data_IF_873501333678
#
_entry.id   IF_873501333678
#
_cell.length_a   1.000
_cell.length_b   1.000
_cell.length_c   1.000
_cell.angle_alpha   90.00
_cell.angle_beta   90.00
_cell.angle_gamma   90.00
#
_symmetry.space_group_name_H-M   'P 1'
#
loop_
_entity.id
_entity.type
_entity.pdbx_description
1 polymer ?
#
# COMPACT_ATOMS: atom_id res chain seq x y z
N UNK A 1 5.50 24.09 21.22
CA UNK A 1 5.17 23.54 20.28
C UNK A 1 3.69 21.89 20.36
N UNK A 2 2.69 22.75 20.54
CA UNK A 2 1.70 21.83 21.16
C UNK A 2 1.39 20.71 20.07
N UNK A 3 1.44 19.60 19.93
CA UNK A 3 0.96 18.33 19.36
C UNK A 3 -0.48 17.93 19.45
N UNK A 4 -1.76 17.82 18.85
CA UNK A 4 -2.74 17.75 18.90
C UNK A 4 -2.84 16.09 18.54
N UNK A 5 -3.27 15.75 19.29
CA UNK A 5 -3.16 13.77 19.15
C UNK A 5 -4.94 13.93 18.47
N UNK A 6 -5.03 13.44 17.20
CA UNK A 6 -6.12 13.37 16.54
C UNK A 6 -6.77 11.85 16.44
N UNK A 7 -7.56 11.38 16.98
CA UNK A 7 -8.20 10.03 16.01
C UNK A 7 -8.74 10.20 14.73
N UNK A 8 -8.67 9.33 13.93
CA UNK A 8 -8.84 9.18 12.72
C UNK A 8 -9.99 9.63 11.99
N UNK A 9 -11.42 9.96 12.84
CA UNK A 9 -12.15 9.93 13.14
C UNK A 9 -12.42 11.91 12.73
N UNK A 10 -11.86 11.95 14.04
CA UNK A 10 -10.94 13.89 13.90
C UNK A 10 -10.61 14.13 12.58
N UNK A 11 -9.52 13.36 12.29
CA UNK A 11 -8.74 13.91 11.46
C UNK A 11 -9.47 14.17 9.97
N UNK A 12 -10.52 12.84 9.45
CA UNK A 12 -11.62 12.98 8.64
C UNK A 12 -12.66 14.27 8.56
N UNK A 13 -13.22 14.47 9.95
CA UNK A 13 -13.89 15.39 10.09
C UNK A 13 -13.13 16.82 9.91
N UNK A 14 -12.05 17.11 10.27
CA UNK A 14 -11.16 18.20 9.94
C UNK A 14 -11.04 18.76 8.90
N UNK A 15 -10.55 17.33 8.00
CA UNK A 15 -10.28 17.15 6.67
C UNK A 15 -11.35 17.54 5.37
N UNK A 16 -12.63 17.72 5.81
CA UNK A 16 -14.04 17.37 5.41
C UNK A 16 -14.13 19.32 5.41
N UNK A 17 -13.90 19.53 6.63
CA UNK A 17 -14.01 20.71 7.09
C UNK A 17 -13.16 21.81 6.28
N UNK A 18 -11.79 21.35 6.24
CA UNK A 18 -10.98 22.41 5.38
C UNK A 18 -10.88 22.67 4.01
N UNK A 19 -11.39 21.41 3.50
CA UNK A 19 -11.04 20.82 1.92
C UNK A 19 -12.89 21.70 1.76
N UNK A 20 -13.90 21.44 2.62
CA UNK A 20 -15.18 22.26 2.06
C UNK A 20 -15.46 23.69 2.32
N UNK A 21 -14.12 24.59 3.01
CA UNK A 21 -14.38 25.77 2.75
C UNK A 21 -13.66 26.47 1.89
N UNK A 22 -14.21 26.94 0.96
CA UNK A 22 -13.45 27.35 -0.57
C UNK A 22 -12.98 28.79 -0.01
N UNK A 23 -11.75 28.79 0.69
CA UNK A 23 -11.18 30.26 1.05
C UNK A 23 -9.62 29.98 0.87
N UNK A 24 -9.43 30.32 -0.07
CA UNK A 24 -7.86 30.39 -0.76
C UNK A 24 -7.26 31.34 0.23
N UNK A 25 -7.10 30.63 1.35
CA UNK A 25 -5.58 30.91 2.19
C UNK A 25 -5.11 30.06 2.42
N UNK A 26 -3.54 30.15 2.18
CA UNK A 26 -2.72 29.41 1.81
C UNK A 26 -2.42 28.36 2.95
N UNK A 27 -2.60 29.13 4.48
CA UNK A 27 -2.21 28.42 5.87
C UNK A 27 -3.45 27.23 5.99
N UNK A 28 -4.67 27.50 5.09
CA UNK A 28 -5.58 26.58 5.55
C UNK A 28 -5.84 25.38 4.55
N UNK A 29 -4.91 25.38 3.17
CA UNK A 29 -4.54 24.01 2.14
C UNK A 29 -3.17 23.72 2.81
N UNK A 30 -2.50 24.43 3.24
CA UNK A 30 -1.31 23.25 4.71
C UNK A 30 -2.09 22.64 5.40
N UNK A 31 -2.69 23.39 6.41
CA UNK A 31 -3.75 22.15 7.46
C UNK A 31 -4.38 20.98 6.62
N UNK A 32 -5.25 21.22 5.84
CA UNK A 32 -5.70 20.34 4.92
C UNK A 32 -4.90 19.31 4.40
N UNK A 33 -3.51 19.41 3.74
CA UNK A 33 -2.55 18.77 3.27
C UNK A 33 -1.76 17.91 4.58
N UNK A 34 -1.41 18.58 5.11
CA UNK A 34 -0.95 17.65 6.75
C UNK A 34 -2.21 16.80 7.30
N UNK A 35 -3.20 16.86 7.52
CA UNK A 35 -4.46 16.15 7.56
C UNK A 35 -4.71 14.98 6.54
N UNK A 36 -4.43 15.07 4.91
CA UNK A 36 -4.77 14.29 4.42
C UNK A 36 -3.25 13.07 4.33
N UNK A 37 -2.10 13.87 4.64
CA UNK A 37 -1.31 12.79 4.83
C UNK A 37 -1.18 11.86 5.79
N UNK A 38 -2.14 12.12 7.10
CA UNK A 38 -1.90 11.68 8.31
C UNK A 38 -3.19 11.09 8.07
N UNK A 39 -3.89 10.92 7.35
CA UNK A 39 -5.42 9.99 6.90
C UNK A 39 -4.76 9.04 6.04
N UNK A 40 -3.96 9.19 5.08
CA UNK A 40 -3.36 7.99 4.14
C UNK A 40 -2.45 7.49 5.04
N UNK A 41 -1.47 7.89 5.97
CA UNK A 41 -0.91 6.95 6.76
C UNK A 41 -1.57 5.97 7.56
N UNK A 42 -3.20 6.50 8.40
CA UNK A 42 -3.86 5.92 9.10
C UNK A 42 -4.32 5.01 8.75
N UNK A 43 -4.95 5.10 7.17
CA UNK A 43 -5.48 4.21 6.19
C UNK A 43 -4.97 3.12 5.33
N UNK A 44 -3.80 3.03 5.27
CA UNK A 44 -2.39 2.69 4.64
C UNK A 44 -2.66 0.89 5.38
N UNK A 45 -3.18 0.28 4.35
CA UNK A 45 -2.90 -0.98 4.13
C UNK A 45 -1.56 -1.54 4.55
N UNK A 46 -1.91 -2.40 5.76
CA UNK A 46 -0.90 -3.03 6.08
C UNK A 46 -0.40 -4.22 4.74
N UNK A 47 1.40 -4.12 5.17
CA UNK A 47 1.82 -4.57 3.71
C UNK A 47 1.82 -6.28 4.25
N UNK A 48 1.40 -6.70 2.92
CA UNK A 48 1.51 -8.63 2.56
C UNK A 48 2.55 -8.81 1.99
N UNK A 49 3.50 -9.77 2.02
CA UNK A 49 4.56 -10.28 0.80
C UNK A 49 3.81 -11.35 -0.69
N UNK A 50 4.27 -10.94 -1.66
CA UNK A 50 3.19 -11.98 -2.64
C UNK A 50 3.95 -13.12 -2.73
N UNK A 51 5.10 -14.05 -2.01
CA UNK A 51 5.12 -14.92 -1.30
C UNK A 51 4.02 -15.70 -0.46
N UNK A 52 3.57 -14.90 0.76
CA UNK A 52 2.92 -15.33 1.39
C UNK A 52 1.52 -15.21 1.17
N UNK A 53 1.24 -14.43 -0.40
CA UNK A 53 -0.44 -14.34 -0.41
C UNK A 53 -0.46 -15.02 -1.43
N UNK A 54 0.46 -16.13 -2.14
CA UNK A 54 0.13 -17.00 -2.74
C UNK A 54 0.15 -18.16 -1.67
N UNK A 55 0.90 -18.81 -1.19
CA UNK A 55 1.35 -19.60 -0.18
C UNK A 55 -0.72 -19.89 0.42
N UNK A 56 -0.96 -18.63 1.24
CA UNK A 56 -2.40 -18.83 1.49
C UNK A 56 -3.29 -19.02 0.82
N UNK A 57 -3.45 -18.49 -0.59
CA UNK A 57 -4.34 -19.13 -1.56
C UNK A 57 -4.29 -20.53 -1.97
N UNK A 58 -2.93 -20.90 -1.97
CA UNK A 58 -2.86 -22.33 -2.28
C UNK A 58 -3.19 -23.39 -1.09
N UNK A 59 -2.62 -22.68 0.08
CA UNK A 59 -3.56 -23.84 1.34
C UNK A 59 -5.34 -23.50 1.36
N UNK A 60 -5.54 -22.59 0.86
CA UNK A 60 -7.26 -22.45 0.84
C UNK A 60 -7.48 -23.21 -0.30
N UNK A 61 -6.59 -23.41 -1.48
CA UNK A 61 -7.37 -24.10 -2.48
C UNK A 61 -7.27 -25.86 -2.27
N UNK A 62 -6.39 -26.21 -1.24
CA UNK A 62 -5.81 -27.49 -0.62
C UNK A 62 -6.67 -28.35 -0.08
N UNK A 63 -7.30 -27.50 0.64
CA UNK A 63 -8.01 -28.00 1.89
C UNK A 63 -9.15 -28.83 1.53
N UNK A 64 -9.85 -28.31 0.16
CA UNK A 64 -10.87 -28.59 -0.29
C UNK A 64 -10.68 -29.63 -1.42
N UNK A 65 -11.61 -30.66 -1.03
CA UNK A 65 -11.61 -31.80 -1.82
C UNK A 65 -11.90 -31.73 -3.20
N UNK A 66 -13.48 -30.94 -3.08
CA UNK A 66 -14.45 -30.83 -4.19
C UNK A 66 -13.80 -29.82 -5.01
N UNK A 67 -13.23 -29.88 -6.45
CA UNK A 67 -12.10 -28.96 -7.22
C UNK A 67 -13.20 -27.97 -7.45
N UNK A 68 -14.74 -27.71 -7.66
CA UNK A 68 -15.31 -26.53 -7.77
C UNK A 68 -15.03 -25.48 -6.74
N UNK A 69 -15.25 -26.31 -5.20
CA UNK A 69 -15.58 -25.57 -4.28
C UNK A 69 -14.53 -25.26 -3.92
N UNK A 70 -13.14 -25.77 -4.26
CA UNK A 70 -11.48 -25.19 -3.86
C UNK A 70 -11.53 -24.45 -5.10
N UNK A 71 -12.33 -24.18 -6.05
CA UNK A 71 -11.69 -22.87 -6.86
C UNK A 71 -12.05 -21.56 -6.17
N UNK A 72 -13.84 -21.96 -5.96
CA UNK A 72 -14.32 -20.61 -5.34
C UNK A 72 -13.71 -20.06 -3.97
N UNK A 73 -13.40 -20.98 -3.31
CA UNK A 73 -12.85 -20.87 -1.80
C UNK A 73 -11.62 -19.84 -2.31
N UNK A 74 -10.58 -20.37 -3.56
CA UNK A 74 -9.20 -19.74 -3.38
C UNK A 74 -10.05 -18.39 -4.27
N UNK A 75 -10.08 -17.79 -4.74
CA UNK A 75 -10.95 -16.89 -4.81
C UNK A 75 -11.66 -16.02 -4.19
N UNK A 76 -12.46 -16.66 -3.50
CA UNK A 76 -12.90 -16.00 -2.31
C UNK A 76 -12.13 -15.04 -1.39
N UNK A 77 -10.95 -15.88 -0.99
CA UNK A 77 -9.65 -15.71 -0.10
C UNK A 77 -8.82 -14.68 -0.81
N UNK A 78 -8.45 -14.99 -2.16
CA UNK A 78 -7.61 -13.54 -3.07
C UNK A 78 -8.61 -12.33 -2.81
N UNK A 79 -9.59 -12.30 -3.37
CA UNK A 79 -10.39 -11.13 -2.58
C UNK A 79 -10.47 -10.68 -1.49
N UNK A 80 -10.69 -10.94 -0.63
CA UNK A 80 -10.46 -10.82 1.20
C UNK A 80 -9.19 -10.49 1.02
N UNK A 81 -7.98 -11.31 0.89
CA UNK A 81 -6.55 -10.44 1.19
C UNK A 81 -6.29 -9.26 0.39
N UNK A 82 -6.80 -8.93 -0.86
CA UNK A 82 -6.75 -8.36 -1.85
C UNK A 82 -7.57 -6.89 -0.83
N UNK A 83 -8.43 -7.19 -0.35
CA UNK A 83 -9.25 -6.10 0.32
C UNK A 83 -8.33 -5.81 1.59
N UNK A 84 -7.93 -6.38 2.43
CA UNK A 84 -7.19 -6.13 3.69
C UNK A 84 -6.04 -5.57 3.65
N UNK A 85 -4.53 -6.06 2.67
CA UNK A 85 -3.78 -5.70 2.61
C UNK A 85 -3.00 -5.46 1.02
N UNK A 86 -2.07 -4.13 0.77
CA UNK A 86 -1.17 -4.31 0.33
C UNK A 86 -0.39 -5.32 -0.07
N UNK A 87 -0.29 -5.84 -1.78
CA UNK A 87 0.91 -7.17 -1.64
C UNK A 87 1.82 -6.45 -2.03
N UNK A 88 2.83 -6.58 -1.62
CA UNK A 88 3.98 -6.49 -2.04
C UNK A 88 5.35 -7.43 -2.68
N UNK A 89 5.69 -7.14 -3.82
CA UNK A 89 6.68 -8.06 -3.84
C UNK A 89 7.94 -8.41 -3.20
N UNK A 90 8.39 -9.59 -3.32
CA UNK A 90 9.19 -9.76 -2.43
C UNK A 90 10.81 -9.60 -2.87
N UNK A 91 11.48 -8.67 -2.11
CA UNK A 91 12.69 -7.86 -2.25
C UNK A 91 13.90 -8.97 -2.82
N UNK A 92 13.55 -9.19 -3.66
CA UNK A 92 14.55 -9.82 -4.53
C UNK A 92 15.97 -9.50 -4.20
N UNK A 93 16.81 -10.02 -3.19
CA UNK A 93 18.40 -9.98 -2.63
C UNK A 93 19.51 -10.33 -3.66
N UNK A 94 19.06 -11.04 -4.59
CA UNK A 94 19.80 -11.60 -5.53
C UNK A 94 19.87 -10.47 -6.84
N UNK A 95 19.96 -8.84 -6.58
CA UNK A 95 20.27 -7.85 -7.37
C UNK A 95 21.99 -7.88 -6.74
N UNK A 96 22.90 -9.10 -7.70
CA UNK A 96 24.44 -9.17 -7.43
C UNK A 96 24.80 -7.42 -7.60
N UNK A 97 25.83 -7.51 -6.54
CA UNK A 97 26.61 -6.12 -6.43
C UNK A 97 27.43 -6.50 -8.18
N UNK A 98 27.09 -6.45 -9.05
CA UNK A 98 27.96 -6.20 -10.58
C UNK A 98 28.46 -4.85 -10.32
N UNK A 99 29.32 -4.76 -9.53
CA UNK A 99 30.54 -3.64 -9.70
C UNK A 99 30.93 -2.99 -10.87
N UNK A 100 30.99 -1.55 -11.02
CA UNK A 100 31.48 -1.02 -11.86
C UNK A 100 32.71 -1.55 -12.76
N UNK A 101 32.92 -2.24 -13.82
CA UNK A 101 33.50 -2.39 -14.40
C UNK A 101 33.20 -1.36 -15.70
N UNK A 102 34.49 -0.38 -15.87
CA UNK A 102 34.17 0.62 -16.74
C UNK A 102 34.65 0.01 -18.15
N UNK A 103 33.64 0.42 -19.13
CA UNK A 103 34.09 0.23 -20.62
C UNK A 103 33.28 1.62 -20.99
N UNK A 104 34.60 2.11 -21.31
CA UNK A 104 34.80 3.46 -22.34
C UNK A 104 34.05 2.67 -23.80
N UNK A 105 33.13 2.90 -24.76
CA UNK A 105 32.83 3.07 -26.15
C UNK A 105 32.81 4.48 -26.23
N UNK A 106 34.08 4.89 -26.70
CA UNK A 106 34.04 5.82 -27.63
C UNK A 106 33.36 5.32 -29.11
N UNK A 107 32.14 6.11 -29.58
CA UNK A 107 31.99 5.46 -31.50
C UNK A 107 31.76 6.92 -31.46
N UNK A 108 32.80 7.30 -32.62
CA UNK A 108 32.48 8.90 -33.23
C UNK A 108 31.13 8.24 -34.13
N UNK A 109 30.64 9.68 -34.32
CA UNK A 109 29.86 9.63 -36.10
C UNK A 109 29.02 11.13 -35.86
#
# INVERSE_FOLDING_TARGET
MITLDLTKEETFMLRDLATGADCGYEWMQEIADALEEKLEEAIKKPQMKRSEFNRQISDTKTRWENKGLATSMMLAKEAELKFYYDIVEDDDENTGRTGRLGGKLCTKF
#
